data_IF_946285366756
#
_entry.id   IF_946285366756
#
_cell.length_a   1.000
_cell.length_b   1.000
_cell.length_c   1.000
_cell.angle_alpha   90.00
_cell.angle_beta   90.00
_cell.angle_gamma   90.00
#
_symmetry.space_group_name_H-M   'P 1'
#
loop_
_entity.id
_entity.type
_entity.pdbx_description
1 polymer ?
#
# COMPACT_ATOMS: atom_id res chain seq x y z
N UNK A 1 -29.67 6.65 -4.30
CA UNK A 1 -29.05 7.57 -4.16
C UNK A 1 -27.78 7.34 -2.90
N UNK A 2 -26.86 8.53 -2.98
CA UNK A 2 -25.81 8.11 -2.24
C UNK A 2 -26.45 8.99 -0.65
N UNK A 3 -25.76 8.63 0.37
CA UNK A 3 -26.29 9.14 1.76
C UNK A 3 -24.87 9.80 2.18
N UNK A 4 -25.37 10.85 3.35
CA UNK A 4 -24.50 11.53 4.42
C UNK A 4 -23.37 10.70 4.55
N UNK A 5 -21.82 11.07 4.79
CA UNK A 5 -20.61 10.41 5.23
C UNK A 5 -20.34 9.00 4.19
N UNK A 6 -20.86 8.88 3.42
CA UNK A 6 -20.23 8.45 1.56
C UNK A 6 -19.22 8.79 1.47
N UNK A 7 -18.24 8.11 0.74
CA UNK A 7 -16.93 8.78 -0.09
C UNK A 7 -17.47 8.37 -1.47
N UNK A 8 -17.40 9.78 -2.04
CA UNK A 8 -16.81 9.87 -4.01
C UNK A 8 -15.66 10.15 -4.22
N UNK A 9 -15.96 9.85 -4.96
CA UNK A 9 -14.63 10.72 -6.33
C UNK A 9 -15.27 11.90 -7.73
N UNK A 10 -14.98 12.97 -7.27
CA UNK A 10 -15.63 13.90 -8.14
C UNK A 10 -14.41 14.12 -9.23
N UNK A 11 -14.98 13.36 -10.17
CA UNK A 11 -13.76 13.25 -11.25
C UNK A 11 -14.31 14.29 -12.91
N UNK A 12 -13.53 15.32 -13.27
CA UNK A 12 -14.08 16.00 -14.31
C UNK A 12 -12.37 15.56 -15.29
N UNK A 13 -11.06 14.95 -14.72
CA UNK A 13 -10.23 15.23 -15.36
C UNK A 13 -8.89 14.30 -14.59
N UNK A 14 -7.78 13.54 -14.94
CA UNK A 14 -7.05 13.03 -14.26
C UNK A 14 -6.38 14.27 -13.82
N UNK A 15 -6.46 15.52 -13.74
CA UNK A 15 -5.60 16.54 -13.23
C UNK A 15 -6.49 17.01 -12.08
N UNK A 16 -7.84 17.03 -12.54
CA UNK A 16 -9.26 17.73 -11.41
C UNK A 16 -10.32 16.52 -11.10
N UNK A 17 -9.56 16.03 -9.80
CA UNK A 17 -10.43 15.05 -9.20
C UNK A 17 -10.38 15.03 -7.98
N UNK A 18 -11.27 15.52 -7.03
CA UNK A 18 -11.48 15.55 -5.34
C UNK A 18 -12.12 14.53 -4.97
N UNK A 19 -11.37 13.88 -3.66
CA UNK A 19 -12.04 12.75 -3.32
C UNK A 19 -12.50 13.39 -1.94
N UNK A 20 -13.74 13.27 -1.64
CA UNK A 20 -14.47 13.76 -0.70
C UNK A 20 -15.86 12.84 0.05
N UNK A 21 -15.93 13.44 1.09
CA UNK A 21 -17.15 13.12 2.43
C UNK A 21 -18.45 14.10 2.02
N UNK A 22 -18.81 13.18 1.86
CA UNK A 22 -20.73 13.94 1.47
C UNK A 22 -21.17 14.17 2.52
N UNK A 23 -21.51 15.27 3.39
CA UNK A 23 -21.98 16.37 3.52
C UNK A 23 -23.89 16.14 3.91
N UNK A 24 -24.04 16.70 4.96
CA UNK A 24 -25.89 16.66 4.77
C UNK A 24 -25.72 18.18 4.27
N UNK A 25 -24.95 19.13 4.26
CA UNK A 25 -25.41 20.47 4.25
C UNK A 25 -24.29 21.52 3.43
N UNK A 26 -24.48 22.36 2.79
CA UNK A 26 -23.35 22.87 2.36
C UNK A 26 -22.77 22.68 0.77
N UNK A 27 -21.59 22.92 0.33
CA UNK A 27 -20.82 22.78 -1.02
C UNK A 27 -19.20 22.13 -0.34
N UNK A 28 -18.88 21.86 -1.80
CA UNK A 28 -17.87 21.69 -2.09
C UNK A 28 -17.03 22.52 -2.65
N UNK A 29 -16.38 23.39 -2.32
CA UNK A 29 -15.62 24.15 -3.34
C UNK A 29 -14.24 23.51 -4.13
N UNK A 30 -14.05 24.13 -5.29
CA UNK A 30 -13.29 24.21 -5.99
C UNK A 30 -12.95 25.22 -6.81
N UNK A 31 -11.50 24.85 -7.61
CA UNK A 31 -11.27 25.92 -8.74
C UNK A 31 -11.79 26.49 -9.81
N UNK A 32 -12.95 25.29 -10.31
CA UNK A 32 -14.13 25.07 -10.81
C UNK A 32 -15.35 25.44 -10.73
N UNK A 33 -15.64 26.25 -9.34
CA UNK A 33 -16.37 26.43 -8.92
C UNK A 33 -16.86 25.52 -7.83
N UNK A 34 -18.58 25.71 -6.85
CA UNK A 34 -18.61 25.44 -5.97
C UNK A 34 -19.53 24.06 -6.65
N UNK A 35 -19.73 23.02 -5.60
CA UNK A 35 -21.11 21.61 -5.90
C UNK A 35 -21.60 21.45 -4.63
N UNK A 36 -23.07 21.71 -4.70
CA UNK A 36 -23.98 21.36 -3.42
C UNK A 36 -23.87 19.98 -3.27
N UNK A 37 -23.53 20.02 -2.02
CA UNK A 37 -24.05 18.27 -1.48
C UNK A 37 -25.56 18.17 -1.38
N UNK A 38 -26.25 18.63 -1.29
CA UNK A 38 -27.40 18.90 -1.80
C UNK A 38 -27.82 18.06 -2.55
N UNK A 39 -27.04 18.57 -3.92
CA UNK A 39 -27.49 18.19 -5.20
C UNK A 39 -26.55 16.66 -5.49
N UNK A 40 -25.73 16.51 -5.02
CA UNK A 40 -24.73 15.21 -5.08
C UNK A 40 -25.84 14.22 -4.50
N UNK A 41 -26.15 14.34 -3.19
CA UNK A 41 -27.26 13.19 -2.58
C UNK A 41 -28.61 13.27 -3.33
N UNK A 42 -28.76 13.42 -4.11
CA UNK A 42 -29.82 12.93 -4.93
C UNK A 42 -29.54 12.29 -6.23
N UNK A 43 -28.01 11.85 -6.50
CA UNK A 43 -27.84 11.60 -7.14
C UNK A 43 -27.42 9.84 -6.87
N UNK A 44 -26.49 8.91 -7.94
CA UNK A 44 -26.49 7.69 -7.70
C UNK A 44 -24.52 7.39 -8.22
N UNK A 45 -23.74 6.47 -8.20
CA UNK A 45 -22.53 6.74 -8.67
C UNK A 45 -22.41 6.34 -10.53
N UNK A 46 -22.04 7.08 -11.18
CA UNK A 46 -21.91 7.50 -12.42
C UNK A 46 -22.90 8.52 -12.74
N UNK A 47 -23.22 9.15 -12.28
CA UNK A 47 -24.27 10.15 -12.52
C UNK A 47 -23.36 11.54 -12.55
N UNK A 48 -23.69 12.31 -13.39
CA UNK A 48 -22.68 13.88 -13.40
C UNK A 48 -23.67 14.80 -12.55
N UNK A 49 -22.78 15.98 -12.29
CA UNK A 49 -22.99 16.75 -11.20
C UNK A 49 -22.09 18.43 -11.89
N UNK A 50 -22.59 19.30 -11.85
CA UNK A 50 -22.08 20.85 -12.52
C UNK A 50 -21.85 21.40 -11.33
N UNK A 51 -20.44 21.99 -10.97
CA UNK A 51 -20.76 23.18 -10.54
C UNK A 51 -21.58 24.12 -10.65
N UNK A 52 -21.35 25.40 -9.80
CA UNK A 52 -22.45 26.78 -10.07
C UNK A 52 -21.31 27.69 -11.47
N UNK A 53 -20.55 27.25 -11.63
CA UNK A 53 -19.65 27.77 -13.09
C UNK A 53 -20.22 27.07 -14.35
N UNK A 54 -21.00 25.75 -14.06
CA UNK A 54 -21.16 24.66 -15.16
C UNK A 54 -20.21 23.66 -15.22
N UNK A 55 -19.14 23.59 -14.55
CA UNK A 55 -18.42 22.80 -15.05
C UNK A 55 -18.49 21.53 -14.52
N UNK A 56 -19.05 20.33 -15.43
CA UNK A 56 -19.14 19.24 -15.06
C UNK A 56 -18.08 18.50 -14.26
N UNK A 57 -18.76 17.54 -13.68
CA UNK A 57 -18.09 16.57 -12.73
C UNK A 57 -18.83 15.15 -12.38
N UNK A 58 -18.17 13.80 -13.10
CA UNK A 58 -18.71 12.62 -13.18
C UNK A 58 -18.47 12.23 -11.46
N UNK A 59 -19.64 11.91 -10.51
CA UNK A 59 -19.38 11.12 -9.44
C UNK A 59 -19.15 9.71 -9.12
N UNK A 60 -17.96 9.64 -9.48
CA UNK A 60 -17.50 8.00 -8.92
C UNK A 60 -17.42 7.70 -7.47
N UNK A 61 -17.20 6.01 -7.85
CA UNK A 61 -16.81 5.07 -6.88
C UNK A 61 -15.29 5.14 -6.61
N UNK A 62 -15.11 5.50 -5.58
CA UNK A 62 -13.38 5.73 -5.72
C UNK A 62 -13.01 4.66 -5.67
N UNK A 63 -11.81 3.86 -6.48
CA UNK A 63 -10.99 2.96 -6.54
C UNK A 63 -10.26 2.54 -5.11
N UNK A 64 -9.25 1.58 -4.74
CA UNK A 64 -8.44 1.33 -3.40
C UNK A 64 -7.28 1.87 -4.18
N UNK A 65 -6.95 2.18 -5.71
CA UNK A 65 -5.81 2.80 -5.72
C UNK A 65 -5.78 4.44 -5.46
N UNK A 66 -7.26 4.93 -6.00
CA UNK A 66 -7.67 6.28 -5.08
C UNK A 66 -7.41 6.65 -3.90
N UNK A 67 -8.13 5.73 -3.30
CA UNK A 67 -7.49 6.22 -1.91
C UNK A 67 -6.58 5.86 -1.13
N UNK A 68 -6.13 5.06 -1.67
CA UNK A 68 -4.18 4.82 -1.03
C UNK A 68 -3.56 6.10 -1.53
N UNK A 69 -3.33 6.78 -2.75
CA UNK A 69 -2.72 7.72 -3.71
C UNK A 69 -3.45 9.20 -3.28
N UNK A 70 -4.41 9.50 -2.11
CA UNK A 70 -4.93 10.65 -1.41
C UNK A 70 -5.12 10.48 -0.05
N UNK A 71 -4.32 9.70 0.42
CA UNK A 71 -4.21 9.31 2.06
C UNK A 71 -3.46 11.02 2.46
N UNK A 72 -3.71 11.60 3.64
CA UNK A 72 -2.80 12.75 4.52
C UNK A 72 -1.66 12.19 4.22
N UNK A 73 -0.72 12.92 3.36
CA UNK A 73 0.99 12.27 3.45
C UNK A 73 1.82 12.96 4.02
N UNK A 74 2.43 12.33 5.22
CA UNK A 74 3.28 13.13 5.87
C UNK A 74 4.65 12.06 5.19
N UNK A 75 4.81 11.23 4.64
CA UNK A 75 5.99 10.64 4.32
C UNK A 75 5.47 9.97 2.56
N UNK A 76 6.66 9.39 2.00
CA UNK A 76 6.74 9.04 0.68
C UNK A 76 5.56 7.82 0.83
N UNK A 77 4.42 7.36 -0.07
CA UNK A 77 4.05 6.27 0.03
C UNK A 77 4.32 5.14 -1.14
N UNK A 78 3.83 3.56 -1.05
CA UNK A 78 3.73 2.36 -1.85
C UNK A 78 3.12 2.89 -2.91
N UNK A 79 3.66 3.11 -4.19
CA UNK A 79 2.19 3.43 -5.30
C UNK A 79 1.49 1.90 -5.91
N UNK A 80 0.44 2.30 -5.92
CA UNK A 80 -0.20 1.02 -6.54
C UNK A 80 0.06 0.19 -7.40
N UNK A 81 0.80 0.76 -8.31
CA UNK A 81 2.13 -0.44 -9.36
C UNK A 81 2.39 -1.56 -8.01
N UNK A 82 3.03 -1.13 -7.20
CA UNK A 82 4.10 -1.74 -6.32
C UNK A 82 3.29 -2.64 -5.59
N UNK A 83 2.54 -1.97 -4.82
CA UNK A 83 1.35 -2.67 -3.83
C UNK A 83 0.42 -4.24 -4.28
N UNK A 84 0.21 -3.24 -5.43
CA UNK A 84 -0.54 -4.69 -6.32
C UNK A 84 0.26 -5.68 -6.48
N UNK A 85 1.24 -5.93 -6.62
CA UNK A 85 2.21 -6.96 -7.26
C UNK A 85 2.92 -7.33 -5.62
N UNK A 86 3.02 -6.66 -4.61
CA UNK A 86 3.50 -7.28 -3.50
C UNK A 86 2.20 -8.14 -2.80
N UNK A 87 0.93 -7.62 -2.97
CA UNK A 87 -0.16 -8.55 -2.70
C UNK A 87 -0.27 -9.62 -3.09
N UNK A 88 -0.36 -9.30 -4.53
CA UNK A 88 -0.36 -11.17 -5.34
C UNK A 88 1.04 -11.95 -5.18
N UNK A 89 2.17 -12.04 -5.00
CA UNK A 89 2.84 -12.55 -4.65
C UNK A 89 3.60 -12.56 -3.24
N UNK A 90 2.39 -12.19 -2.52
CA UNK A 90 2.70 -12.76 -0.61
C UNK A 90 1.14 -13.42 -0.29
N UNK A 91 0.66 -14.13 -1.34
CA UNK A 91 -0.69 -14.82 -1.30
C UNK A 91 -1.60 -13.71 -0.42
N UNK A 92 -1.75 -12.86 -0.47
CA UNK A 92 -2.91 -12.19 0.67
C UNK A 92 -4.20 -12.54 0.01
N UNK A 93 -5.02 -13.13 1.41
CA UNK A 93 -6.19 -13.40 1.12
C UNK A 93 -7.42 -13.10 2.45
N UNK A 94 -8.35 -13.03 2.17
CA UNK A 94 -9.50 -12.69 3.62
C UNK A 94 -9.48 -13.53 4.57
N UNK A 95 -8.77 -13.02 5.66
CA UNK A 95 -8.44 -14.11 7.00
C UNK A 95 -6.69 -13.91 7.18
N UNK A 96 -6.00 -13.51 6.30
CA UNK A 96 -4.92 -13.64 6.64
C UNK A 96 -4.35 -12.38 7.70
N UNK A 97 -3.28 -13.02 8.23
CA UNK A 97 -3.07 -12.12 9.36
C UNK A 97 -1.20 -11.54 8.94
N UNK A 98 -1.08 -10.63 8.80
CA UNK A 98 0.24 -9.94 7.71
C UNK A 98 0.65 -8.97 9.10
N UNK A 99 2.19 -8.50 9.19
CA UNK A 99 2.52 -7.73 9.67
C UNK A 99 3.59 -6.57 8.59
N UNK A 100 3.12 -5.46 9.00
CA UNK A 100 3.85 -4.32 7.98
C UNK A 100 4.37 -3.35 9.12
N UNK A 101 5.75 -3.12 8.29
CA UNK A 101 6.47 -2.34 9.18
C UNK A 101 6.82 -1.11 7.92
N UNK A 102 6.67 -0.30 8.82
CA UNK A 102 6.87 1.44 8.38
C UNK A 102 5.53 1.80 8.09
N UNK A 103 4.59 2.28 8.97
CA UNK A 103 3.65 2.55 8.51
C UNK A 103 3.22 4.24 7.83
N UNK A 104 3.92 4.86 7.93
CA UNK A 104 4.06 5.84 7.03
C UNK A 104 2.75 6.87 7.37
N UNK A 105 2.59 6.77 5.91
CA UNK A 105 0.97 7.54 5.65
C UNK A 105 0.17 6.54 5.64
N UNK A 106 -0.02 5.22 5.56
CA UNK A 106 -0.89 4.31 6.22
C UNK A 106 -1.61 3.77 4.46
N UNK A 107 -0.26 4.17 3.64
CA UNK A 107 -1.29 3.42 2.16
C UNK A 107 -1.03 2.45 1.63
N UNK A 108 -0.37 1.30 1.85
CA UNK A 108 0.22 0.23 2.08
C UNK A 108 -1.08 -0.89 3.07
N UNK A 109 -1.32 0.37 4.40
CA UNK A 109 -1.86 -0.68 5.78
C UNK A 109 -3.35 -0.46 5.30
N UNK A 110 -3.45 0.45 4.29
CA UNK A 110 -5.46 0.33 3.56
C UNK A 110 -5.47 -0.65 2.48
N UNK A 111 -4.35 -0.95 1.86
CA UNK A 111 -4.04 -2.01 0.63
C UNK A 111 -4.65 -3.14 1.41
N UNK A 112 -3.52 -3.35 2.52
CA UNK A 112 -3.67 -4.68 2.97
C UNK A 112 -4.89 -4.84 3.80
N UNK A 113 -5.34 -3.99 4.63
CA UNK A 113 -6.34 -3.99 5.30
C UNK A 113 -7.98 -4.24 4.39
N UNK A 114 -7.80 -3.49 3.20
CA UNK A 114 -8.84 -4.37 2.52
C UNK A 114 -8.84 -5.69 1.38
N UNK A 115 -7.69 -6.31 1.51
CA UNK A 115 -7.40 -7.52 1.42
C UNK A 115 -7.75 -9.13 1.98
N UNK A 116 -7.28 -7.94 3.66
CA UNK A 116 -7.01 -9.26 4.54
C UNK A 116 -8.78 -9.49 5.24
N UNK A 117 -9.41 -8.34 5.59
CA UNK A 117 -11.10 -8.52 5.73
C UNK A 117 -12.10 -9.78 5.25
N UNK A 118 -12.88 -9.75 5.96
CA UNK A 118 -13.62 -9.37 6.99
C UNK A 118 -12.70 -10.42 8.33
N UNK A 119 -11.80 -11.47 8.18
CA UNK A 119 -11.55 -12.35 9.06
C UNK A 119 -9.89 -12.00 9.52
N UNK A 120 -9.46 -11.08 8.53
CA UNK A 120 -7.99 -10.96 8.94
C UNK A 120 -7.84 -9.54 9.44
N UNK A 121 -6.25 -9.41 9.45
CA UNK A 121 -5.60 -8.40 10.48
C UNK A 121 -4.16 -7.60 9.85
N UNK A 122 -4.43 -6.88 9.75
CA UNK A 122 -2.75 -5.99 9.74
C UNK A 122 -2.31 -5.59 10.92
N UNK A 123 -1.10 -6.11 11.56
CA UNK A 123 -0.32 -5.19 12.45
C UNK A 123 0.29 -4.30 11.84
N UNK A 124 0.22 -3.17 12.40
CA UNK A 124 1.02 -2.20 11.33
C UNK A 124 2.02 -1.26 12.69
N UNK A 125 3.21 -1.26 12.11
CA UNK A 125 4.26 -1.11 13.37
C UNK A 125 5.24 0.16 12.45
N UNK A 126 5.29 0.49 13.49
CA UNK A 126 5.71 2.28 13.34
C UNK A 126 6.96 2.90 14.59
N UNK A 127 7.79 3.30 14.33
CA UNK A 127 8.20 4.34 15.06
C UNK A 127 7.90 5.34 15.77
N UNK A 128 7.63 5.69 14.62
CA UNK A 128 7.40 7.42 15.38
C UNK A 128 5.59 7.54 14.90
N UNK A 129 5.27 8.06 16.53
CA UNK A 129 3.87 8.08 17.04
C UNK A 129 3.01 8.91 16.43
N UNK A 130 3.87 10.34 15.69
CA UNK A 130 3.21 10.88 14.33
C UNK A 130 3.06 10.71 13.27
N UNK A 131 3.33 9.77 12.94
CA UNK A 131 3.16 8.90 11.87
C UNK A 131 1.79 7.87 12.09
N UNK A 132 2.13 6.85 12.92
CA UNK A 132 1.23 5.71 13.53
C UNK A 132 -0.21 6.75 13.77
N UNK A 133 -0.44 8.11 14.24
CA UNK A 133 -1.41 8.38 14.08
C UNK A 133 -1.81 8.92 13.29
N UNK A 134 -1.51 10.05 11.83
CA UNK A 134 -1.75 10.52 10.74
C UNK A 134 -1.96 8.96 10.46
N UNK A 135 -1.55 7.80 10.03
CA UNK A 135 -1.66 6.77 9.32
C UNK A 135 -2.98 6.21 9.94
N UNK A 136 -3.64 6.36 11.40
CA UNK A 136 -4.80 5.67 11.83
C UNK A 136 -5.99 6.92 11.48
N UNK A 137 -5.51 7.90 11.86
CA UNK A 137 -6.53 8.80 11.15
C UNK A 137 -6.96 8.37 9.50
N UNK A 138 -6.33 8.41 8.64
CA UNK A 138 -6.39 7.79 7.48
C UNK A 138 -7.26 6.49 7.02
N UNK A 139 -6.87 5.67 8.09
CA UNK A 139 -7.51 4.54 7.63
C UNK A 139 -8.85 4.19 8.57
N UNK A 140 -8.96 4.71 9.62
CA UNK A 140 -10.87 5.39 10.25
C UNK A 140 -11.39 6.03 9.00
N UNK A 141 -11.03 6.88 8.15
CA UNK A 141 -11.81 7.51 7.51
C UNK A 141 -12.35 6.91 6.03
N UNK A 142 -11.72 5.82 6.16
CA UNK A 142 -12.19 4.71 5.22
C UNK A 142 -13.20 3.46 5.65
N UNK A 143 -13.30 3.24 6.85
CA UNK A 143 -13.84 2.44 7.37
C UNK A 143 -12.70 0.85 7.58
N UNK A 144 -11.53 1.21 7.44
CA UNK A 144 -10.75 0.41 7.38
C UNK A 144 -9.92 -0.18 8.49
N UNK A 145 -10.38 0.36 9.90
CA UNK A 145 -9.99 0.61 11.83
C UNK A 145 -9.97 -0.23 11.80
N UNK A 146 -11.03 -1.60 12.04
CA UNK A 146 -11.62 -2.99 12.25
C UNK A 146 -10.58 -3.97 11.99
N UNK A 147 -9.89 -3.58 11.31
CA UNK A 147 -8.91 -4.62 10.35
C UNK A 147 -7.49 -4.63 10.62
N UNK A 148 -7.38 -3.31 11.47
CA UNK A 148 -5.88 -2.75 11.17
C UNK A 148 -5.85 -2.48 13.36
N UNK A 149 -4.33 -3.62 13.55
CA UNK A 149 -3.99 -2.86 14.77
C UNK A 149 -2.53 -2.42 14.83
N UNK A 150 -2.44 -0.60 15.23
CA UNK A 150 -1.18 -0.22 14.92
C UNK A 150 -0.17 -0.17 16.55
N UNK A 151 0.66 -0.34 16.36
CA UNK A 151 1.67 -0.39 17.27
C UNK A 151 3.05 0.63 17.08
N UNK A 152 3.49 1.48 18.14
CA UNK A 152 4.76 2.30 18.00
C UNK A 152 5.47 1.48 18.88
N UNK A 153 6.36 1.45 17.78
CA UNK A 153 7.22 -0.07 18.61
C UNK A 153 8.46 0.36 17.85
N UNK A 154 9.87 -0.17 18.23
CA UNK A 154 11.14 -0.16 17.14
C UNK A 154 11.40 -1.52 17.08
N UNK A 155 11.16 -2.19 16.31
CA UNK A 155 11.11 -3.52 15.77
C UNK A 155 12.55 -4.00 15.81
N UNK A 156 13.84 -3.13 15.43
CA UNK A 156 14.51 -4.01 15.81
C UNK A 156 14.92 -4.31 17.03
N UNK A 157 14.93 -3.69 17.63
CA UNK A 157 15.16 -3.60 19.65
C UNK A 157 14.29 -4.46 19.92
N UNK A 158 12.88 -4.45 19.84
CA UNK A 158 11.77 -4.95 20.83
C UNK A 158 11.10 -6.29 19.72
N UNK A 159 11.56 -6.31 18.67
CA UNK A 159 10.68 -7.19 17.41
C UNK A 159 9.57 -7.86 17.53
N UNK A 160 8.35 -8.19 17.06
CA UNK A 160 7.06 -8.10 17.08
C UNK A 160 6.41 -9.34 18.37
N UNK A 161 5.07 -8.55 18.22
CA UNK A 161 4.16 -9.26 19.28
C UNK A 161 3.14 -10.46 18.70
N UNK A 162 3.44 -10.36 17.21
CA UNK A 162 2.69 -11.63 16.95
C UNK A 162 3.67 -12.26 16.07
N UNK A 163 2.90 -14.01 16.16
CA UNK A 163 4.27 -15.17 15.49
C UNK A 163 2.51 -15.85 14.39
N UNK A 164 3.29 -16.48 13.56
CA UNK A 164 2.60 -17.28 13.00
C UNK A 164 1.24 -16.33 12.11
N UNK A 165 2.23 -15.38 11.51
CA UNK A 165 1.51 -14.77 10.78
C UNK A 165 1.70 -14.93 8.67
N UNK A 166 0.59 -14.89 8.16
CA UNK A 166 0.42 -15.55 6.26
C UNK A 166 1.88 -14.54 5.78
N UNK A 167 2.07 -12.62 6.03
CA UNK A 167 3.17 -12.44 5.43
C UNK A 167 3.76 -11.40 6.29
N UNK A 168 4.97 -11.02 6.22
CA UNK A 168 5.65 -9.49 6.32
C UNK A 168 6.11 -9.02 5.38
N UNK A 169 5.71 -7.19 5.11
CA UNK A 169 5.98 -6.19 4.63
C UNK A 169 6.39 -5.04 4.82
N UNK A 170 8.13 -4.67 4.72
CA UNK A 170 9.23 -3.90 5.01
C UNK A 170 9.17 -2.76 3.98
N UNK A 171 9.11 -1.53 4.56
CA UNK A 171 8.88 -0.29 4.31
C UNK A 171 9.87 0.85 4.63
N UNK A 172 11.10 0.45 5.04
CA UNK A 172 11.76 0.70 5.97
C UNK A 172 13.53 1.41 5.46
N UNK A 173 13.80 2.40 6.07
CA UNK A 173 14.98 2.77 5.71
C UNK A 173 16.52 1.88 5.56
N UNK A 174 16.00 0.58 6.57
CA UNK A 174 16.84 -0.42 7.11
C UNK A 174 16.36 -1.64 7.15
N UNK A 175 15.89 -2.24 5.49
CA UNK A 175 14.83 -2.94 5.83
C UNK A 175 15.82 -4.70 6.95
N UNK A 176 16.78 -4.68 6.52
CA UNK A 176 17.55 -5.80 7.25
C UNK A 176 17.43 -5.82 8.73
N UNK A 177 17.69 -4.90 9.36
CA UNK A 177 17.13 -5.18 10.92
C UNK A 177 16.15 -5.53 11.70
N UNK A 178 14.91 -5.63 10.30
CA UNK A 178 13.69 -6.96 10.62
C UNK A 178 13.92 -8.15 10.00
N UNK A 179 14.48 -8.53 9.52
CA UNK A 179 14.61 -9.53 8.78
C UNK A 179 14.63 -10.83 9.73
N UNK A 180 15.50 -10.80 11.61
CA UNK A 180 15.31 -11.86 11.81
C UNK A 180 14.03 -11.73 12.75
N UNK A 181 13.12 -10.72 13.15
CA UNK A 181 12.41 -11.00 13.60
C UNK A 181 11.02 -11.18 12.71
N UNK A 182 11.48 -10.74 11.59
CA UNK A 182 10.21 -11.02 10.48
C UNK A 182 10.47 -12.62 10.20
N UNK A 183 11.30 -13.41 10.55
CA UNK A 183 11.10 -14.59 10.31
C UNK A 183 10.80 -15.36 11.26
N UNK A 184 10.87 -14.99 12.95
CA UNK A 184 10.61 -15.50 13.99
C UNK A 184 8.79 -15.67 13.90
N UNK A 185 8.48 -14.32 13.18
CA UNK A 185 6.71 -14.01 13.44
C UNK A 185 6.22 -14.68 11.86
N UNK A 186 7.38 -15.22 10.89
CA UNK A 186 6.64 -15.73 10.24
C UNK A 186 5.85 -17.41 10.10
N UNK A 187 4.76 -17.66 9.48
CA UNK A 187 4.69 -18.98 9.13
C UNK A 187 6.09 -19.29 8.37
N UNK A 188 6.04 -21.09 8.13
CA UNK A 188 7.20 -21.94 7.27
C UNK A 188 6.50 -21.81 5.99
N UNK A 189 7.37 -21.02 4.96
CA UNK A 189 6.85 -21.27 3.53
C UNK A 189 6.11 -19.57 3.18
N UNK A 190 5.78 -19.16 4.23
CA UNK A 190 5.12 -17.76 4.16
C UNK A 190 6.30 -16.33 3.48
N UNK A 191 5.74 -15.66 3.05
CA UNK A 191 6.16 -14.77 2.42
C UNK A 191 6.74 -13.42 3.17
N UNK A 192 7.96 -13.18 2.80
CA UNK A 192 8.48 -11.84 3.24
C UNK A 192 9.18 -11.09 2.06
N UNK A 193 8.68 -9.34 2.35
CA UNK A 193 8.44 -8.74 0.80
C UNK A 193 9.20 -7.07 1.70
N UNK A 194 10.34 -6.34 1.10
CA UNK A 194 10.46 -5.27 1.03
C UNK A 194 10.49 -4.43 -0.03
N UNK A 195 10.86 -3.17 0.22
CA UNK A 195 10.45 -2.81 -0.77
C UNK A 195 11.91 -1.20 0.01
N UNK A 196 12.73 -1.20 -0.99
CA UNK A 196 14.24 -0.57 -1.40
C UNK A 196 14.16 0.72 -2.52
N UNK A 197 14.65 2.20 -1.97
CA UNK A 197 14.99 2.81 -3.07
C UNK A 197 16.27 2.53 -3.84
N UNK A 198 17.05 1.86 -2.99
CA UNK A 198 18.26 1.75 -3.86
C UNK A 198 18.69 0.67 -3.97
N UNK A 199 19.78 0.22 -4.45
CA UNK A 199 20.89 -0.89 -4.85
C UNK A 199 21.74 -1.39 -3.50
N UNK A 200 22.02 -0.40 -2.84
CA UNK A 200 22.92 -1.03 -1.69
C UNK A 200 22.21 -1.40 -0.36
N UNK A 201 20.40 -1.16 -0.36
CA UNK A 201 19.93 -1.43 0.40
C UNK A 201 19.58 -2.98 0.05
N UNK A 202 19.13 -3.18 -0.79
CA UNK A 202 18.98 -4.86 -1.55
C UNK A 202 19.98 -5.68 -0.97
N UNK A 203 21.10 -5.12 -1.71
CA UNK A 203 22.13 -6.05 -1.29
C UNK A 203 22.29 -6.80 -0.18
N UNK A 204 22.34 -5.32 0.98
CA UNK A 204 22.41 -5.63 2.21
C UNK A 204 20.96 -6.61 3.01
N UNK A 205 19.60 -6.17 2.46
CA UNK A 205 18.53 -6.55 2.73
C UNK A 205 18.87 -8.52 2.20
N UNK A 206 19.12 -8.64 0.88
CA UNK A 206 19.20 -9.65 0.12
C UNK A 206 20.51 -10.67 1.23
N UNK A 207 21.35 -10.04 1.98
CA UNK A 207 22.82 -11.34 2.02
C UNK A 207 22.13 -11.04 3.59
N UNK A 208 21.67 -10.35 4.41
CA UNK A 208 20.66 -11.11 5.88
C UNK A 208 19.73 -12.12 5.66
N UNK A 209 18.75 -11.92 4.32
CA UNK A 209 17.70 -12.71 4.14
C UNK A 209 18.30 -14.35 4.11
N UNK A 210 19.33 -14.47 3.04
CA UNK A 210 20.50 -15.61 3.02
C UNK A 210 20.82 -16.31 4.06
N UNK A 211 21.66 -15.25 5.15
CA UNK A 211 21.88 -15.83 6.37
C UNK A 211 20.76 -16.62 6.91
N UNK A 212 19.64 -15.74 7.08
CA UNK A 212 18.59 -16.29 7.97
C UNK A 212 17.93 -17.22 7.59
N UNK A 213 17.82 -17.73 6.13
CA UNK A 213 17.24 -18.84 5.76
C UNK A 213 15.99 -18.68 5.06
N UNK A 214 16.15 -17.42 4.24
CA UNK A 214 15.28 -17.36 3.52
C UNK A 214 15.70 -17.62 1.64
N UNK A 215 14.46 -18.41 1.14
CA UNK A 215 15.00 -18.84 -0.48
C UNK A 215 13.95 -18.12 -1.37
N UNK A 216 13.88 -18.45 -2.04
CA UNK A 216 13.08 -17.75 -3.47
C UNK A 216 13.16 -16.25 -3.43
N UNK A 217 14.69 -15.76 -3.07
CA UNK A 217 14.64 -14.40 -3.30
C UNK A 217 14.71 -13.76 -4.58
N UNK A 218 13.99 -12.70 -4.85
CA UNK A 218 13.90 -12.09 -6.23
C UNK A 218 13.75 -10.57 -5.88
N UNK A 219 14.67 -9.87 -6.52
CA UNK A 219 14.59 -8.49 -6.49
C UNK A 219 13.58 -7.83 -8.16
N UNK A 220 12.54 -7.42 -7.92
CA UNK A 220 12.18 -6.35 -9.37
C UNK A 220 12.11 -5.34 -8.97
N UNK A 221 12.08 -4.53 -9.88
CA UNK A 221 11.45 -3.12 -10.29
C UNK A 221 10.22 -3.14 -11.25
N UNK A 222 9.74 -2.26 -11.44
CA UNK A 222 8.00 -2.66 -11.58
C UNK A 222 8.45 -1.30 -12.60
N UNK A 223 7.85 -0.65 -14.20
CA UNK A 223 7.89 0.30 -14.69
C UNK A 223 6.80 0.40 -15.57
N UNK A 224 5.58 1.34 -15.12
CA UNK A 224 4.24 1.34 -15.35
C UNK A 224 4.17 2.85 -16.68
N UNK A 225 3.81 2.62 -17.65
CA UNK A 225 4.03 3.81 -18.72
C UNK A 225 2.62 3.41 -19.38
N UNK A 226 2.02 5.00 -19.36
CA UNK A 226 0.47 5.05 -19.65
C UNK A 226 0.51 5.46 -20.97
N UNK A 227 -0.30 5.47 -22.06
CA UNK A 227 -0.46 5.62 -23.19
C UNK A 227 -1.27 6.70 -23.56
N UNK A 228 -1.04 7.56 -24.09
CA UNK A 228 -2.01 9.02 -24.64
C UNK A 228 -2.68 8.07 -25.75
N UNK A 229 -3.58 8.12 -26.11
CA UNK A 229 -4.82 7.96 -26.56
C UNK A 229 -5.35 8.91 -27.61
N UNK A 230 -5.22 8.95 -28.88
CA UNK A 230 -6.07 10.27 -29.40
C UNK A 230 -6.51 9.68 -31.15
N UNK A 231 -7.48 10.23 -31.45
CA UNK A 231 -7.89 10.23 -32.92
C UNK A 231 -6.82 10.78 -33.66
N UNK A 232 -5.75 11.85 -33.21
CA UNK A 232 -4.53 12.09 -34.31
C UNK A 232 -3.45 11.01 -34.05
N UNK A 233 -3.27 9.87 -33.32
CA UNK A 233 -2.18 9.68 -32.67
C UNK A 233 -2.22 8.87 -31.57
N UNK A 234 -1.61 8.00 -31.11
CA UNK A 234 -1.19 7.14 -29.85
C UNK A 234 0.18 7.38 -29.89
N UNK A 235 0.67 7.69 -28.12
CA UNK A 235 2.14 8.02 -27.49
C UNK A 235 2.08 7.86 -26.43
N UNK A 236 3.10 7.52 -26.08
CA UNK A 236 3.58 7.03 -24.42
C UNK A 236 3.32 8.76 -23.66
N UNK A 237 3.01 9.00 -22.64
CA UNK A 237 2.90 10.12 -21.67
C UNK A 237 4.16 10.45 -21.81
N UNK A 238 4.61 11.86 -21.78
CA UNK A 238 5.87 12.31 -21.60
C UNK A 238 6.95 12.33 -20.37
N UNK A 239 6.10 11.90 -19.16
CA UNK A 239 6.55 12.21 -17.57
C UNK A 239 5.90 11.14 -17.40
N UNK A 240 6.63 10.47 -16.57
CA UNK A 240 6.89 9.08 -15.80
C UNK A 240 7.36 9.00 -14.53
N UNK A 241 7.07 8.48 -13.48
CA UNK A 241 7.42 8.08 -12.44
C UNK A 241 8.26 6.75 -12.60
N UNK A 242 9.78 7.06 -13.34
CA UNK A 242 10.13 5.40 -13.53
C UNK A 242 10.60 5.08 -12.50
N UNK A 243 11.31 5.37 -11.15
CA UNK A 243 11.60 4.79 -10.79
C UNK A 243 11.01 4.95 -8.68
N UNK A 244 10.25 4.15 -8.25
CA UNK A 244 9.33 4.20 -7.12
C UNK A 244 10.03 3.25 -6.02
N UNK A 245 10.98 2.23 -6.30
CA UNK A 245 12.00 1.41 -5.69
C UNK A 245 12.25 0.14 -6.51
N UNK A 246 12.67 -0.57 -5.61
CA UNK A 246 12.70 -2.25 -5.57
C UNK A 246 12.40 -2.99 -4.92
N UNK A 247 11.58 -4.28 -5.27
CA UNK A 247 10.56 -4.81 -4.38
C UNK A 247 11.81 -6.52 -4.31
N UNK A 248 11.96 -6.81 -3.14
CA UNK A 248 12.66 -7.99 -3.00
C UNK A 248 11.52 -8.86 -2.04
N UNK A 249 11.41 -9.72 -2.67
CA UNK A 249 10.17 -10.91 -2.27
C UNK A 249 10.80 -12.04 -2.12
N UNK A 250 10.69 -12.86 -0.87
CA UNK A 250 11.39 -14.04 -0.41
C UNK A 250 10.52 -14.97 0.42
N UNK A 251 10.60 -15.98 0.75
CA UNK A 251 10.16 -16.80 1.01
C UNK A 251 10.70 -18.29 3.00
N UNK A 252 10.43 -18.06 4.04
CA UNK A 252 10.46 -18.83 4.85
C UNK A 252 10.92 -20.06 4.87
N UNK A 253 12.20 -20.68 4.64
CA UNK A 253 12.58 -21.76 4.86
C UNK A 253 13.25 -22.44 5.71
N UNK A 254 13.67 -23.93 6.67
CA UNK A 254 14.54 -24.00 7.30
C UNK A 254 15.85 -23.21 7.20
N UNK A 255 16.62 -23.48 7.85
CA UNK A 255 18.26 -23.21 7.76
C UNK A 255 18.98 -24.24 7.34
N UNK A 256 19.61 -24.47 6.31
CA UNK A 256 20.21 -25.45 6.27
C UNK A 256 21.38 -25.67 7.49
N UNK A 257 21.47 -27.01 7.82
CA UNK A 257 22.08 -27.04 8.70
C UNK A 257 23.47 -27.32 7.95
N UNK A 258 24.74 -26.79 8.36
CA UNK A 258 26.19 -26.85 7.72
C UNK A 258 26.71 -28.07 7.70
N UNK A 259 26.26 -29.16 8.29
CA UNK A 259 26.97 -30.71 8.24
C UNK A 259 26.44 -31.42 6.88
N UNK A 260 25.88 -30.78 6.03
CA UNK A 260 25.39 -31.67 4.98
C UNK A 260 25.67 -31.21 3.57
N UNK A 261 26.50 -30.01 3.43
CA UNK A 261 27.01 -30.06 1.93
C UNK A 261 28.54 -29.55 1.73
N UNK A 262 29.37 -30.84 1.76
CA UNK A 262 30.57 -30.80 0.92
C UNK A 262 30.07 -29.96 -0.61
N UNK A 263 30.79 -28.47 -0.75
CA UNK A 263 30.53 -28.00 -2.05
C UNK A 263 30.72 -28.97 -3.33
N UNK A 264 29.50 -29.13 -3.47
CA UNK A 264 29.39 -29.82 -5.16
C UNK A 264 28.27 -29.14 -6.11
N UNK A 265 28.55 -28.47 -6.98
CA UNK A 265 27.63 -27.88 -8.05
C UNK A 265 27.26 -26.22 -7.45
N UNK A 266 27.45 -25.58 -7.56
CA UNK A 266 27.55 -23.98 -8.43
C UNK A 266 28.45 -23.50 -8.89
N UNK A 267 28.41 -24.29 -9.98
CA UNK A 267 29.38 -23.72 -11.25
C UNK A 267 28.33 -22.30 -11.81
N UNK A 268 28.58 -21.13 -11.69
CA UNK A 268 27.82 -20.26 -12.50
C UNK A 268 27.22 -20.44 -13.68
#
# INVERSE_FOLDING_TARGET
MLKPGELVLLYHSERINYLIFLQDKGSFSTHKGNISYFEILQKDYGDIIYSHLGTPFYILKPTLADLAMKVRRTTTIIYPKDAGLMVLKSFIYPGARVIEVGTGSGALTMILANFVRPQGKVYSYEKRSEFSRNAQENIRRVGLDPYVEFFVRDVEREGFLQKEVDAVFLDLPEPWVAIKPAREALKGGHSIVSLSPNVEQIKKTKAVMELEGFVRIKVIEILERELLVRVTGTRPIERIVSHTGYLLFAQKSEKLSTNNYSLQGLSL
#
